data_IF_859994826201
#
_entry.id   IF_859994826201
#
_cell.length_a   1.000
_cell.length_b   1.000
_cell.length_c   1.000
_cell.angle_alpha   90.00
_cell.angle_beta   90.00
_cell.angle_gamma   90.00
#
_symmetry.space_group_name_H-M   'P 1'
#
loop_
_entity.id
_entity.type
_entity.pdbx_description
1 polymer ?
#
# COMPACT_ATOMS: atom_id res chain seq x y z
N UNK A 1 -11.72 8.43 5.68
CA UNK A 1 -10.35 7.20 5.84
C UNK A 1 -9.90 7.92 7.43
N UNK A 2 -9.69 8.67 7.54
CA UNK A 2 -9.74 9.54 8.70
C UNK A 2 -10.53 8.83 9.85
N UNK A 3 -11.58 8.83 9.92
CA UNK A 3 -12.62 8.44 10.55
C UNK A 3 -12.41 6.46 10.82
N UNK A 4 -12.33 5.66 9.54
CA UNK A 4 -12.16 4.14 9.64
C UNK A 4 -10.87 3.65 10.25
N UNK A 5 -9.91 4.25 9.96
CA UNK A 5 -8.60 3.91 11.21
C UNK A 5 -8.98 3.84 12.82
N UNK A 6 -9.68 4.71 12.92
CA UNK A 6 -10.35 4.55 14.57
C UNK A 6 -11.30 3.35 14.76
N UNK A 7 -11.91 2.81 13.96
CA UNK A 7 -13.08 1.54 13.96
C UNK A 7 -11.92 0.25 14.12
N UNK A 8 -10.64 0.24 13.10
CA UNK A 8 -9.90 -1.04 13.59
C UNK A 8 -10.27 -2.01 12.37
N UNK A 9 -11.27 -1.53 11.50
CA UNK A 9 -11.83 -2.44 10.18
C UNK A 9 -11.43 -2.38 9.02
N UNK A 10 -11.02 -3.39 8.70
CA UNK A 10 -10.46 -3.10 7.26
C UNK A 10 -11.27 -2.48 6.03
N UNK A 11 -11.01 -1.51 5.75
CA UNK A 11 -11.58 -0.37 4.83
C UNK A 11 -11.49 -0.70 3.50
N UNK A 12 -11.47 -1.19 2.44
CA UNK A 12 -11.90 -0.29 1.14
C UNK A 12 -12.66 0.56 0.95
N UNK A 13 -12.36 2.43 -0.14
CA UNK A 13 -13.74 3.35 -0.19
C UNK A 13 -14.93 2.80 -0.26
N UNK A 14 -15.53 3.47 -0.13
CA UNK A 14 -17.38 3.25 -0.93
C UNK A 14 -16.92 3.49 -1.77
N UNK A 15 -17.66 2.90 -2.84
CA UNK A 15 -18.11 3.47 -3.96
C UNK A 15 -19.07 3.80 -4.77
N UNK A 16 -19.69 4.57 -5.58
CA UNK A 16 -18.21 5.76 -6.55
C UNK A 16 -17.46 6.61 -5.68
N UNK A 17 -16.32 6.24 -5.75
CA UNK A 17 -15.31 7.63 -5.50
C UNK A 17 -15.17 8.71 -6.72
N UNK A 18 -15.70 10.39 -6.71
CA UNK A 18 -14.67 10.88 -7.64
C UNK A 18 -14.06 11.10 -7.90
N UNK A 19 -13.55 11.55 -9.21
CA UNK A 19 -11.93 11.04 -9.93
C UNK A 19 -11.27 11.92 -8.86
N UNK A 20 -11.37 13.08 -8.55
CA UNK A 20 -10.49 13.65 -7.28
C UNK A 20 -10.22 13.08 -5.82
N UNK A 21 -11.30 12.26 -5.76
CA UNK A 21 -11.20 11.78 -4.69
C UNK A 21 -10.11 10.30 -4.45
N UNK A 22 -10.34 9.86 -5.83
CA UNK A 22 -9.98 8.16 -6.41
C UNK A 22 -8.10 8.39 -6.62
N UNK A 23 -7.93 9.86 -7.12
CA UNK A 23 -6.71 10.43 -6.65
C UNK A 23 -6.31 10.79 -5.97
N UNK A 24 -6.68 11.61 -4.61
CA UNK A 24 -6.26 11.97 -3.55
C UNK A 24 -6.36 10.17 -2.60
N UNK A 25 -7.09 9.34 -2.60
CA UNK A 25 -6.88 8.31 -1.74
C UNK A 25 -5.96 7.17 -2.70
N UNK A 26 -5.43 7.72 -3.94
CA UNK A 26 -4.37 7.14 -4.40
C UNK A 26 -2.87 7.50 -3.79
N UNK A 27 -2.80 8.55 -4.02
CA UNK A 27 -1.59 9.31 -2.99
C UNK A 27 -1.69 9.00 -1.72
N UNK A 28 -2.77 8.93 -1.28
CA UNK A 28 -2.75 8.78 0.29
C UNK A 28 -2.20 7.24 0.70
N UNK A 29 -2.69 6.37 -0.06
CA UNK A 29 -2.05 5.34 0.23
C UNK A 29 -0.73 4.66 -0.25
N UNK A 30 -0.12 5.48 -1.38
CA UNK A 30 0.77 5.61 -1.46
C UNK A 30 1.96 6.03 -0.33
N UNK A 31 1.77 7.45 -0.02
CA UNK A 31 2.72 7.72 0.63
C UNK A 31 2.63 7.14 2.09
N UNK A 32 1.19 6.77 2.90
CA UNK A 32 1.30 5.58 3.67
C UNK A 32 2.29 4.29 3.60
N UNK A 33 2.08 3.52 2.78
CA UNK A 33 2.42 2.42 2.31
C UNK A 33 3.97 2.46 1.94
N UNK A 34 4.46 3.74 1.45
CA UNK A 34 6.04 4.32 1.86
C UNK A 34 6.67 4.51 2.46
N UNK A 35 5.73 5.58 3.85
CA UNK A 35 6.36 5.35 4.75
C UNK A 35 6.64 3.78 5.73
N UNK A 36 5.35 3.47 5.66
CA UNK A 36 5.55 2.16 6.04
C UNK A 36 6.94 1.10 6.16
N UNK A 37 7.24 1.00 4.28
CA UNK A 37 7.88 0.58 3.89
C UNK A 37 9.03 0.87 4.52
N UNK A 38 9.30 2.41 4.66
CA UNK A 38 10.59 2.52 4.83
C UNK A 38 11.14 2.39 6.59
N UNK A 39 9.88 2.43 7.16
CA UNK A 39 10.05 2.51 8.98
C UNK A 39 10.38 1.37 9.27
N UNK A 40 10.29 -0.16 8.56
CA UNK A 40 10.63 -1.38 8.84
C UNK A 40 11.89 -1.36 8.05
N UNK A 41 12.57 -1.88 8.99
CA UNK A 41 14.14 -2.68 8.37
C UNK A 41 13.57 -4.11 8.47
N UNK A 42 13.68 -4.71 7.02
CA UNK A 42 14.01 -6.16 6.89
C UNK A 42 13.91 -6.41 4.94
N UNK A 43 14.06 -7.28 4.89
CA UNK A 43 14.49 -8.20 3.21
C UNK A 43 12.61 -8.38 2.90
N UNK A 44 12.50 -9.28 3.37
CA UNK A 44 10.95 -9.92 3.73
C UNK A 44 9.83 -9.32 4.22
N UNK A 45 8.85 -9.21 3.35
CA UNK A 45 7.80 -8.93 3.88
C UNK A 45 6.35 -9.06 3.18
N UNK A 46 5.22 -9.92 4.01
CA UNK A 46 4.19 -10.50 3.24
C UNK A 46 2.94 -10.03 3.13
N UNK A 47 2.58 -9.39 1.62
CA UNK A 47 1.29 -8.75 1.66
C UNK A 47 -0.09 -9.32 3.38
N UNK A 48 0.07 -10.12 3.29
CA UNK A 48 -0.76 -10.44 4.56
C UNK A 48 -0.45 -9.50 5.86
N UNK A 49 0.22 -9.23 6.12
CA UNK A 49 1.40 -8.75 7.40
C UNK A 49 0.72 -7.13 7.17
N UNK A 50 1.03 -6.26 6.35
CA UNK A 50 0.29 -4.68 5.83
C UNK A 50 -0.96 -5.50 5.90
N UNK A 51 -1.53 -5.74 5.10
CA UNK A 51 -3.05 -5.70 4.97
C UNK A 51 -3.69 -5.60 6.59
N UNK A 52 -3.03 -5.95 7.09
CA UNK A 52 -3.28 -6.70 8.74
C UNK A 52 -2.89 -5.07 9.33
N UNK A 53 -1.69 -4.95 9.25
CA UNK A 53 -1.16 -3.65 10.22
C UNK A 53 -2.10 -1.91 9.80
N UNK A 54 -2.00 -2.25 8.38
CA UNK A 54 -2.46 -0.75 7.94
C UNK A 54 -3.97 -1.08 7.45
N UNK A 55 -4.49 -2.01 7.89
CA UNK A 55 -6.04 -2.28 7.84
C UNK A 55 -6.31 -1.75 6.43
N UNK A 56 -5.89 -2.33 5.25
CA UNK A 56 -5.95 -1.86 3.96
C UNK A 56 -6.26 -3.06 3.34
N UNK A 57 -7.11 -3.45 2.34
CA UNK A 57 -7.42 -4.42 1.22
C UNK A 57 -6.08 -5.27 1.13
N UNK A 58 -5.54 -6.03 0.98
CA UNK A 58 -4.60 -7.19 0.39
C UNK A 58 -4.14 -6.53 -1.31
N UNK A 59 -5.59 -6.46 -2.00
CA UNK A 59 -5.88 -6.34 -3.07
C UNK A 59 -5.44 -5.01 -3.47
N UNK A 60 -5.88 -4.11 -3.00
CA UNK A 60 -5.48 -2.27 -3.10
C UNK A 60 -4.07 -1.89 -2.62
N UNK A 61 -3.20 -3.07 -1.61
CA UNK A 61 -1.40 -2.78 -1.56
C UNK A 61 -1.08 -3.54 -2.63
N UNK A 62 -1.56 -4.53 -3.32
CA UNK A 62 -0.81 -5.05 -4.50
C UNK A 62 -1.32 -4.04 -5.56
N UNK A 63 -2.43 -3.76 -6.15
CA UNK A 63 -2.59 -2.81 -7.20
C UNK A 63 -1.59 -1.53 -6.76
N UNK A 64 -1.81 -1.16 -5.76
CA UNK A 64 -1.16 0.16 -5.68
C UNK A 64 0.72 -0.32 -5.71
N UNK A 65 1.02 -1.26 -4.86
CA UNK A 65 2.77 -1.70 -5.24
C UNK A 65 2.42 -1.71 -6.90
N UNK A 66 1.99 -2.36 -7.70
CA UNK A 66 1.86 -2.71 -8.72
C UNK A 66 1.98 -1.12 -9.95
N UNK A 67 0.94 -0.21 -9.22
CA UNK A 67 1.00 0.82 -10.03
C UNK A 67 2.52 1.91 -9.94
N UNK A 68 2.98 1.18 -8.56
CA UNK A 68 4.21 2.24 -8.41
C UNK A 68 5.72 1.36 -8.90
N UNK A 69 5.37 0.28 -9.83
CA UNK A 69 6.50 -0.55 -10.50
C UNK A 69 7.50 -0.92 -9.20
N UNK A 70 6.76 -1.01 -7.81
CA UNK A 70 7.72 -1.59 -6.85
C UNK A 70 7.29 -3.15 -6.39
N UNK A 71 6.53 -4.08 -7.32
CA UNK A 71 6.31 -5.37 -7.10
C UNK A 71 6.40 -6.11 -8.41
N UNK A 72 7.10 -7.14 -7.59
CA UNK A 72 7.82 -7.93 -9.01
C UNK A 72 6.91 -9.36 -8.83
N UNK A 73 6.62 -10.47 -9.36
CA UNK A 73 5.94 -11.43 -9.24
C UNK A 73 7.60 -12.80 -9.75
N UNK A 74 7.87 -13.77 -8.82
CA UNK A 74 9.17 -14.35 -9.20
C UNK A 74 9.01 -15.55 -8.50
N UNK A 75 9.07 -16.87 -9.42
CA UNK A 75 9.06 -18.34 -9.03
C UNK A 75 7.63 -18.41 -8.19
N UNK A 76 5.98 -17.75 -8.56
CA UNK A 76 4.89 -17.96 -7.79
C UNK A 76 4.92 -17.14 -6.64
N UNK A 77 6.03 -16.10 -6.14
CA UNK A 77 5.82 -15.35 -5.02
C UNK A 77 6.25 -13.88 -5.48
N UNK A 78 5.19 -12.87 -4.95
CA UNK A 78 5.23 -11.40 -5.31
C UNK A 78 6.28 -11.28 -4.28
N UNK A 79 7.14 -10.40 -4.89
CA UNK A 79 8.70 -9.79 -4.47
C UNK A 79 8.34 -8.28 -4.74
N UNK A 80 8.74 -7.33 -3.30
CA UNK A 80 8.34 -6.06 -2.80
C UNK A 80 9.93 -5.10 -3.29
N UNK A 81 10.24 -4.77 -4.08
CA UNK A 81 11.65 -3.77 -4.35
C UNK A 81 12.09 -2.67 -3.41
N UNK A 82 12.17 -2.77 -2.26
CA UNK A 82 12.74 -1.50 -1.57
C UNK A 82 13.41 -0.83 -2.21
N UNK A 83 13.95 -0.98 -3.00
CA UNK A 83 15.23 0.16 -3.36
C UNK A 83 14.80 1.29 -3.99
N UNK A 84 13.27 0.82 -4.75
CA UNK A 84 12.60 1.78 -4.92
C UNK A 84 12.38 3.14 -4.34
N UNK A 85 12.47 2.46 -3.10
CA UNK A 85 11.44 3.14 -2.26
C UNK A 85 12.16 4.99 -1.41
N UNK A 86 13.63 4.71 -1.64
CA UNK A 86 14.25 5.99 -1.78
C UNK A 86 14.14 7.10 -3.10
N UNK A 87 14.20 5.93 -4.21
CA UNK A 87 13.92 6.58 -5.69
C UNK A 87 12.45 7.57 -5.79
N UNK A 88 11.69 7.50 -4.84
CA UNK A 88 10.42 8.40 -4.44
C UNK A 88 10.28 9.08 -3.16
N UNK A 89 11.10 9.20 -2.68
CA UNK A 89 11.41 10.17 -1.73
C UNK A 89 12.85 11.75 -1.98
N UNK A 90 13.26 11.04 -2.65
CA UNK A 90 13.96 11.90 -3.53
C UNK A 90 13.00 12.97 -4.46
#
# INVERSE_FOLDING_TARGET
YLLTRVEGKIGSPEKPLSDLGLISYRSYWKDVLLAYLCSRPGTTLSIKDISQEMAINSYDIVSTLQALGMMKYWKGKHIILKKLVSAFIG
#
